data_IF_519784510917
#
_entry.id   IF_519784510917
#
_cell.length_a   1.000
_cell.length_b   1.000
_cell.length_c   1.000
_cell.angle_alpha   90.00
_cell.angle_beta   90.00
_cell.angle_gamma   90.00
#
_symmetry.space_group_name_H-M   'P 1'
#
loop_
_entity.id
_entity.type
_entity.pdbx_description
1 polymer ?
#
# COMPACT_ATOMS: atom_id res chain seq x y z
N UNK A 1 23.64 28.62 14.12
CA UNK A 1 21.88 28.86 13.74
C UNK A 1 21.48 27.86 12.78
N UNK A 2 22.64 27.81 11.71
CA UNK A 2 21.62 27.44 11.01
C UNK A 2 21.55 25.72 10.98
N UNK A 3 21.85 24.98 11.67
CA UNK A 3 21.68 23.31 12.33
C UNK A 3 20.42 23.17 13.30
N UNK A 4 20.07 24.25 13.72
CA UNK A 4 19.03 24.05 14.37
C UNK A 4 18.00 23.98 13.79
N UNK A 5 17.74 25.30 12.38
CA UNK A 5 16.37 25.70 11.97
C UNK A 5 16.48 24.35 10.64
N UNK A 6 17.54 23.51 10.29
CA UNK A 6 17.20 21.93 9.45
C UNK A 6 16.59 21.28 10.59
N UNK A 7 16.82 21.10 11.49
CA UNK A 7 16.35 19.88 12.27
C UNK A 7 14.80 20.30 12.72
N UNK A 8 14.55 21.53 12.52
CA UNK A 8 12.58 22.10 12.38
C UNK A 8 12.47 21.73 11.46
N UNK A 9 12.84 21.48 10.42
CA UNK A 9 11.53 21.76 9.32
C UNK A 9 11.33 20.09 8.54
N UNK A 10 12.22 19.14 8.53
CA UNK A 10 12.12 18.14 8.57
C UNK A 10 11.64 17.25 9.82
N UNK A 11 11.95 17.84 11.03
CA UNK A 11 11.04 17.20 12.14
C UNK A 11 9.23 17.56 12.18
N UNK A 12 9.03 18.84 11.54
CA UNK A 12 7.98 19.05 11.90
C UNK A 12 7.12 18.50 10.94
N UNK A 13 7.83 18.01 9.32
CA UNK A 13 7.37 17.44 8.42
C UNK A 13 7.24 15.61 9.01
N UNK A 14 8.44 15.12 9.97
CA UNK A 14 8.17 13.76 10.06
C UNK A 14 7.10 13.52 11.08
N UNK A 15 6.96 14.76 12.50
CA UNK A 15 5.52 14.66 12.79
C UNK A 15 4.31 14.79 12.11
N UNK A 16 4.06 15.69 11.05
CA UNK A 16 3.14 15.74 10.33
C UNK A 16 2.58 14.17 9.55
N UNK A 17 3.78 13.45 8.88
CA UNK A 17 3.99 11.96 8.30
C UNK A 17 3.27 11.31 9.05
N UNK A 18 3.51 11.55 10.79
CA UNK A 18 3.52 10.37 12.02
C UNK A 18 1.80 10.61 12.00
N UNK A 19 0.74 11.62 11.85
CA UNK A 19 -0.77 12.19 11.72
C UNK A 19 -1.03 10.89 10.65
N UNK A 20 -0.43 10.52 9.88
CA UNK A 20 -0.96 9.49 8.59
C UNK A 20 -1.18 8.20 10.00
N UNK A 21 -2.73 6.92 9.54
CA UNK A 21 -2.64 6.19 9.97
C UNK A 21 -1.54 5.53 10.28
N UNK A 22 -0.71 5.24 9.00
CA UNK A 22 0.21 4.03 8.65
C UNK A 22 1.87 5.00 9.21
N UNK A 23 2.01 6.35 9.63
CA UNK A 23 3.06 6.90 9.83
C UNK A 23 4.54 6.34 9.22
N UNK A 24 5.30 7.46 9.66
CA UNK A 24 6.61 7.05 9.45
C UNK A 24 7.95 7.41 10.70
N UNK A 25 8.32 6.33 11.44
CA UNK A 25 8.97 6.83 12.57
C UNK A 25 10.28 7.56 12.11
N UNK A 26 10.21 8.40 13.57
CA UNK A 26 11.71 9.70 12.95
C UNK A 26 12.81 8.70 13.40
N UNK A 27 13.58 8.51 12.49
CA UNK A 27 15.14 8.33 12.65
C UNK A 27 15.73 9.28 11.71
N UNK A 28 17.04 8.83 12.37
CA UNK A 28 18.20 9.59 11.33
C UNK A 28 18.29 9.48 9.91
N UNK A 29 18.00 8.04 9.05
CA UNK A 29 17.57 7.88 8.03
C UNK A 29 16.52 8.14 7.16
N UNK A 30 14.85 8.95 8.17
CA UNK A 30 14.08 8.95 7.73
C UNK A 30 14.44 10.74 7.36
N UNK A 31 14.90 11.30 8.05
CA UNK A 31 15.41 12.78 8.05
C UNK A 31 16.15 12.63 6.94
N UNK A 32 17.32 12.14 6.78
CA UNK A 32 18.16 11.84 5.19
C UNK A 32 17.50 11.49 4.27
N UNK A 33 16.21 10.55 4.60
CA UNK A 33 15.10 10.86 3.15
C UNK A 33 14.92 11.95 2.56
N UNK A 34 14.02 12.72 3.90
CA UNK A 34 13.38 14.08 3.63
C UNK A 34 14.45 15.04 2.70
N UNK A 35 15.31 14.80 3.52
CA UNK A 35 16.59 16.17 2.51
C UNK A 35 16.64 16.10 1.19
N UNK A 36 16.73 14.67 0.52
CA UNK A 36 16.96 14.16 -0.53
C UNK A 36 15.80 14.71 -1.42
N UNK A 37 14.27 14.32 -0.74
CA UNK A 37 13.40 14.44 -1.15
C UNK A 37 12.25 15.99 -1.39
N UNK A 38 12.66 16.32 -0.52
CA UNK A 38 12.26 18.18 -0.12
C UNK A 38 13.70 18.64 0.11
N UNK A 39 13.24 20.21 -0.34
CA UNK A 39 13.99 21.36 0.16
C UNK A 39 13.57 21.91 1.37
N UNK A 40 14.21 22.53 2.20
CA UNK A 40 13.73 23.00 3.91
C UNK A 40 12.27 23.76 3.63
N UNK A 41 12.58 24.75 2.88
CA UNK A 41 11.38 25.46 2.45
C UNK A 41 10.28 24.59 2.32
N UNK A 42 10.16 23.73 1.06
CA UNK A 42 9.18 22.75 0.93
C UNK A 42 8.72 21.54 1.95
N UNK A 43 9.85 21.50 2.74
CA UNK A 43 9.53 20.33 3.91
C UNK A 43 8.76 21.27 4.74
N UNK A 44 8.70 22.78 5.35
CA UNK A 44 8.37 23.25 6.24
C UNK A 44 6.57 23.90 6.16
N UNK A 45 6.03 24.00 4.12
CA UNK A 45 5.21 24.12 4.05
C UNK A 45 4.26 22.81 3.90
N UNK A 46 4.80 21.58 3.24
CA UNK A 46 4.17 20.29 3.83
C UNK A 46 3.99 20.06 4.73
N UNK A 47 4.96 20.12 5.89
CA UNK A 47 4.50 20.07 7.05
C UNK A 47 3.01 20.75 8.12
N UNK A 48 2.31 21.83 7.29
CA UNK A 48 1.32 22.71 7.37
C UNK A 48 -0.29 22.02 6.61
N UNK A 49 0.42 20.90 5.67
CA UNK A 49 -1.26 20.57 4.61
C UNK A 49 -1.83 19.72 5.33
N UNK A 50 -3.06 19.45 4.96
CA UNK A 50 -4.21 18.55 5.50
C UNK A 50 -3.85 17.09 5.06
N UNK A 51 -4.41 16.29 5.84
CA UNK A 51 -4.00 14.82 5.67
C UNK A 51 -5.26 14.71 4.28
N UNK A 52 -6.14 15.41 4.14
CA UNK A 52 -7.54 14.98 3.74
C UNK A 52 -7.38 15.77 1.93
N UNK A 53 -7.87 15.25 1.56
CA UNK A 53 -7.76 16.40 0.16
C UNK A 53 -8.04 17.97 -0.46
N UNK A 54 -7.19 18.60 -0.84
CA UNK A 54 -6.87 20.46 -0.61
C UNK A 54 -7.35 20.77 -1.96
N UNK A 55 -8.21 21.88 -1.99
CA UNK A 55 -7.67 22.69 -3.08
C UNK A 55 -6.64 24.06 -2.92
N UNK A 56 -5.97 24.68 -4.24
CA UNK A 56 -5.18 25.98 -3.90
C UNK A 56 -5.87 26.95 -3.12
N UNK A 57 -6.85 27.56 -2.76
CA UNK A 57 -7.51 28.53 -2.30
C UNK A 57 -7.45 27.80 -0.61
N UNK A 58 -7.49 26.76 -0.22
CA UNK A 58 -7.25 26.20 1.40
C UNK A 58 -5.52 26.24 1.46
N UNK A 59 -5.10 25.77 0.65
CA UNK A 59 -3.25 25.76 1.17
C UNK A 59 -2.78 26.97 0.78
N UNK A 60 -2.96 28.03 -0.02
CA UNK A 60 -3.19 29.45 0.36
C UNK A 60 -3.23 30.05 1.49
N UNK A 61 -4.27 29.51 1.74
CA UNK A 61 -4.76 30.35 3.37
C UNK A 61 -3.94 29.75 4.39
N UNK A 62 -3.60 28.24 4.26
CA UNK A 62 -2.84 28.01 5.01
C UNK A 62 -1.59 28.39 4.89
N UNK A 63 -0.91 28.56 4.38
CA UNK A 63 0.81 29.12 4.11
C UNK A 63 0.82 30.92 3.90
N UNK A 64 -0.57 31.57 3.89
CA UNK A 64 -0.64 33.06 4.04
C UNK A 64 0.13 33.66 2.72
N UNK A 65 0.13 32.58 1.61
CA UNK A 65 0.68 33.59 0.43
C UNK A 65 -0.65 33.60 -1.02
N UNK A 66 -0.36 34.61 -1.68
CA UNK A 66 -0.85 34.61 -2.99
C UNK A 66 -1.24 33.25 -3.80
N UNK A 67 -2.61 32.93 -4.19
CA UNK A 67 -3.30 31.76 -4.50
C UNK A 67 -2.16 31.35 -5.97
N UNK A 68 -1.74 32.47 -6.64
CA UNK A 68 -0.93 32.01 -7.33
C UNK A 68 0.48 31.29 -7.15
N UNK A 69 0.79 31.89 -6.25
CA UNK A 69 2.21 31.50 -6.01
C UNK A 69 2.08 29.79 -5.02
N UNK A 70 1.17 29.90 -4.41
CA UNK A 70 0.50 28.37 -4.33
C UNK A 70 0.46 27.83 -4.96
N UNK A 71 -0.48 27.85 -6.01
CA UNK A 71 -0.55 26.91 -7.14
C UNK A 71 0.69 26.59 -7.62
N UNK A 72 1.72 27.29 -8.24
CA UNK A 72 3.00 26.80 -8.63
C UNK A 72 3.75 25.74 -7.59
N UNK A 73 4.04 26.35 -6.33
CA UNK A 73 4.21 25.44 -5.34
C UNK A 73 3.69 23.75 -5.70
N UNK A 74 2.11 23.75 -4.99
CA UNK A 74 2.03 22.80 -4.93
C UNK A 74 2.02 21.42 -6.50
N UNK A 75 2.30 22.37 -7.40
CA UNK A 75 2.34 22.43 -9.20
C UNK A 75 3.49 21.36 -9.76
N UNK A 76 4.86 21.98 -8.41
CA UNK A 76 5.87 21.62 -7.97
C UNK A 76 6.05 20.63 -7.53
N UNK A 77 5.64 20.55 -6.33
CA UNK A 77 5.36 19.27 -5.71
C UNK A 77 4.81 18.10 -5.75
N UNK A 78 3.58 18.37 -6.96
CA UNK A 78 3.21 16.99 -7.84
C UNK A 78 4.04 16.92 -8.66
N UNK A 79 4.76 17.50 -9.71
CA UNK A 79 5.66 16.76 -10.27
C UNK A 79 7.15 16.57 -10.20
N UNK A 80 7.44 16.36 -8.67
CA UNK A 80 8.16 15.57 -8.44
C UNK A 80 7.76 14.65 -8.14
N UNK A 81 6.51 14.24 -7.57
CA UNK A 81 5.66 13.24 -7.23
C UNK A 81 5.79 12.93 -5.73
N UNK A 82 5.62 13.99 -4.86
CA UNK A 82 5.26 14.61 -3.62
C UNK A 82 4.00 14.76 -3.31
N UNK A 83 3.22 15.43 -3.91
CA UNK A 83 2.16 15.42 -3.92
C UNK A 83 1.15 14.83 -4.99
N UNK A 84 -0.05 14.18 -5.18
CA UNK A 84 -0.90 13.89 -5.99
C UNK A 84 -2.18 15.04 -6.33
N UNK A 85 -2.30 15.31 -7.86
CA UNK A 85 -2.74 16.23 -8.41
C UNK A 85 -4.14 15.59 -8.99
N UNK A 86 -5.30 15.84 -8.92
CA UNK A 86 -6.22 15.48 -9.74
C UNK A 86 -7.77 15.96 -9.57
N UNK A 87 -8.21 16.04 -10.83
CA UNK A 87 -9.27 16.89 -10.87
C UNK A 87 -10.62 16.16 -10.85
N UNK A 88 -11.08 17.26 -9.91
CA UNK A 88 -12.63 16.41 -9.33
C UNK A 88 -14.01 17.48 -9.57
N UNK A 89 -15.02 17.20 -10.20
CA UNK A 89 -16.26 17.92 -10.87
C UNK A 89 -15.36 19.60 -11.20
N UNK A 90 -14.62 19.56 -11.80
CA UNK A 90 -13.83 20.86 -12.89
C UNK A 90 -13.03 21.25 -11.78
N UNK A 91 -12.40 21.13 -10.36
CA UNK A 91 -11.59 21.67 -9.14
C UNK A 91 -10.22 20.68 -9.44
N UNK A 92 -9.26 21.06 -9.03
CA UNK A 92 -7.73 20.68 -9.01
C UNK A 92 -8.03 20.87 -7.58
N UNK A 93 -7.70 18.91 -7.01
CA UNK A 93 -7.76 18.77 -5.68
C UNK A 93 -5.97 18.08 -5.73
N UNK A 94 -5.45 18.49 -4.45
CA UNK A 94 -3.93 18.36 -4.34
C UNK A 94 -4.31 16.57 -2.82
N UNK A 95 -3.65 16.23 -2.39
CA UNK A 95 -3.30 15.29 -1.86
C UNK A 95 -1.91 14.97 -1.73
N UNK A 96 -1.74 15.37 -0.45
CA UNK A 96 -0.46 14.63 0.50
C UNK A 96 -0.17 13.14 0.84
N UNK A 97 0.25 11.81 -0.26
CA UNK A 97 0.15 10.29 -0.23
C UNK A 97 1.06 10.24 1.16
N UNK A 98 0.82 8.83 1.81
CA UNK A 98 1.44 8.68 3.14
C UNK A 98 3.00 8.40 2.27
N UNK A 99 4.14 8.05 3.82
CA UNK A 99 5.22 7.81 2.77
C UNK A 99 5.05 6.56 2.06
N UNK A 100 4.91 5.29 2.29
CA UNK A 100 4.28 3.94 1.73
C UNK A 100 3.15 4.06 0.86
N UNK A 101 3.02 3.26 -0.07
CA UNK A 101 1.76 3.36 -1.11
C UNK A 101 1.46 4.98 -1.48
N UNK A 102 3.04 5.61 -1.57
CA UNK A 102 3.00 7.14 -1.64
C UNK A 102 4.46 7.79 -2.31
N UNK A 103 4.69 8.67 -1.48
CA UNK A 103 5.88 9.51 -1.74
C UNK A 103 7.12 8.51 -2.40
N UNK A 104 7.21 8.00 -1.25
CA UNK A 104 8.53 6.96 -1.30
C UNK A 104 8.39 6.17 -3.21
N UNK A 105 7.49 5.47 -3.24
CA UNK A 105 7.24 4.54 -4.29
C UNK A 105 7.40 5.89 -5.53
N UNK A 106 6.69 6.70 -5.57
CA UNK A 106 6.66 7.78 -6.79
C UNK A 106 7.98 8.38 -6.92
N UNK A 107 8.36 8.57 -5.96
CA UNK A 107 10.44 9.14 -5.95
C UNK A 107 11.26 8.03 -6.70
N UNK A 108 10.69 6.81 -7.00
CA UNK A 108 11.75 5.70 -8.09
C UNK A 108 11.03 4.96 -8.72
N UNK A 109 9.31 5.84 -9.38
CA UNK A 109 8.96 5.44 -10.36
C UNK A 109 9.21 5.64 -11.64
N UNK A 110 10.18 6.57 -11.52
CA UNK A 110 10.50 7.14 -12.73
C UNK A 110 12.10 7.32 -12.70
N UNK A 111 12.91 6.94 -13.82
CA UNK A 111 14.55 6.64 -14.11
C UNK A 111 14.56 7.89 -14.13
N UNK A 112 15.69 8.32 -13.88
CA UNK A 112 16.68 10.02 -14.37
C UNK A 112 15.45 10.81 -13.51
N UNK A 113 14.72 11.33 -12.11
CA UNK A 113 13.86 12.33 -12.04
C UNK A 113 14.21 13.54 -11.54
N UNK A 114 15.50 13.55 -11.48
CA UNK A 114 16.66 14.11 -10.86
C UNK A 114 16.79 14.06 -9.37
N UNK A 115 16.22 12.90 -8.88
CA UNK A 115 16.92 12.47 -7.39
C UNK A 115 18.50 11.52 -7.58
N UNK A 116 18.88 11.78 -6.59
CA UNK A 116 20.32 10.85 -6.28
C UNK A 116 19.62 9.01 -6.25
N UNK A 117 18.97 8.69 -7.33
CA UNK A 117 18.24 7.31 -6.98
C UNK A 117 19.42 6.54 -6.43
N UNK A 118 20.78 5.97 -6.92
CA UNK A 118 21.65 5.70 -5.67
C UNK A 118 21.45 5.84 -4.28
N UNK A 119 21.67 6.43 -4.10
CA UNK A 119 21.51 7.38 -2.26
C UNK A 119 20.40 7.07 -1.61
N UNK A 120 19.07 7.32 -2.66
CA UNK A 120 17.24 6.71 -2.15
C UNK A 120 17.50 5.43 -2.34
N UNK A 121 18.23 4.86 -3.05
CA UNK A 121 18.27 3.11 -2.75
C UNK A 121 18.81 2.61 -1.63
N UNK A 122 20.09 3.52 -1.25
CA UNK A 122 20.20 2.64 -0.05
C UNK A 122 20.20 3.39 1.08
N UNK A 123 19.70 4.56 1.30
CA UNK A 123 18.83 4.64 2.56
C UNK A 123 17.38 4.29 2.56
N UNK A 124 16.43 4.36 1.43
CA UNK A 124 15.51 2.96 1.90
C UNK A 124 15.85 1.77 2.35
N UNK A 125 16.70 1.35 1.76
CA UNK A 125 16.90 -0.03 2.29
C UNK A 125 17.28 -0.16 3.65
N UNK A 126 18.29 0.72 3.83
CA UNK A 126 18.69 0.77 5.72
C UNK A 126 17.61 1.21 6.17
N UNK A 127 16.20 2.03 5.81
CA UNK A 127 15.39 2.26 6.49
C UNK A 127 14.27 1.59 6.48
N UNK A 128 13.63 0.65 5.71
CA UNK A 128 12.57 -0.66 5.33
C UNK A 128 13.29 -2.09 5.44
N UNK A 129 14.27 -2.48 5.24
CA UNK A 129 14.54 -3.38 5.27
C UNK A 129 15.94 -3.85 6.17
N UNK A 130 16.60 -2.73 6.75
CA UNK A 130 17.55 -3.27 7.98
C UNK A 130 16.81 -2.40 9.28
N UNK A 131 16.82 -1.14 9.12
CA UNK A 131 15.94 -0.75 10.40
C UNK A 131 14.51 -1.64 10.57
N UNK A 132 13.78 -1.86 11.68
CA UNK A 132 12.37 -3.17 11.35
C UNK A 132 11.55 -2.37 11.80
N UNK A 133 11.61 -0.94 12.10
CA UNK A 133 10.93 0.04 12.93
C UNK A 133 9.48 0.46 12.08
N UNK A 134 9.91 0.86 11.13
CA UNK A 134 8.91 1.31 9.90
C UNK A 134 8.13 -0.10 9.09
N UNK A 135 8.88 -1.21 9.04
CA UNK A 135 7.87 -2.30 8.83
C UNK A 135 6.69 -2.36 9.89
N UNK A 136 7.04 -2.80 11.00
CA UNK A 136 6.45 -3.41 11.93
C UNK A 136 5.81 -2.51 11.94
N UNK A 137 5.48 -0.83 12.18
CA UNK A 137 4.62 0.00 12.48
C UNK A 137 3.36 -0.08 11.22
N UNK A 138 4.09 -0.10 9.90
CA UNK A 138 3.35 0.11 8.53
C UNK A 138 2.47 -1.68 8.66
N UNK A 139 3.13 -2.50 8.90
CA UNK A 139 2.55 -3.96 8.26
C UNK A 139 1.52 -4.28 9.93
N UNK A 140 2.15 -4.14 10.89
CA UNK A 140 1.96 -4.71 11.75
C UNK A 140 1.04 -3.94 13.10
N UNK A 141 0.42 -2.84 12.80
CA UNK A 141 0.19 -1.40 13.20
C UNK A 141 -1.56 -1.43 13.47
N UNK A 142 -1.86 -2.78 13.15
CA UNK A 142 -3.49 -3.38 13.49
C UNK A 142 -3.74 -4.03 12.50
N UNK A 143 -5.35 -4.83 12.75
CA UNK A 143 -5.96 -5.20 11.78
C UNK A 143 -6.26 -4.91 10.43
N UNK A 144 -6.29 -4.00 10.50
CA UNK A 144 -6.48 -3.19 8.61
C UNK A 144 -5.67 -3.32 7.92
N UNK A 145 -4.86 -4.25 7.28
CA UNK A 145 -3.62 -3.53 6.69
C UNK A 145 -3.83 -2.62 5.46
N UNK A 146 -3.04 -2.01 5.12
CA UNK A 146 -2.64 -1.53 4.01
C UNK A 146 -3.04 -2.08 2.41
N UNK A 147 -3.07 -3.13 2.34
CA UNK A 147 -2.75 -3.82 0.98
C UNK A 147 -2.84 -5.26 1.03
N UNK A 148 -3.60 -5.73 -0.09
CA UNK A 148 -4.35 -7.01 0.04
C UNK A 148 -3.74 -8.01 -1.50
N UNK A 149 -3.22 -8.88 -0.78
CA UNK A 149 -3.19 -9.90 -2.12
C UNK A 149 -4.30 -10.32 -3.23
N UNK A 150 -4.64 -9.81 -4.56
CA UNK A 150 -5.55 -10.49 -5.63
C UNK A 150 -5.02 -12.13 -5.46
N UNK A 151 -6.33 -13.15 -5.83
CA UNK A 151 -6.21 -14.05 -6.60
C UNK A 151 -5.83 -14.34 -8.00
N UNK A 152 -4.82 -15.33 -8.44
CA UNK A 152 -4.33 -15.50 -9.51
C UNK A 152 -5.96 -15.93 -10.14
N UNK A 153 -6.60 -15.52 -10.80
CA UNK A 153 -7.59 -15.95 -11.81
C UNK A 153 -7.48 -17.33 -12.42
N UNK A 154 -6.69 -17.52 -12.98
CA UNK A 154 -6.10 -18.99 -14.07
C UNK A 154 -5.71 -19.86 -13.50
N UNK A 155 -5.57 -19.62 -11.84
CA UNK A 155 -5.73 -20.83 -10.71
C UNK A 155 -7.12 -21.05 -9.97
N UNK A 156 -8.36 -20.44 -10.62
CA UNK A 156 -9.83 -20.80 -10.24
C UNK A 156 -9.96 -22.16 -10.75
N UNK A 157 -10.60 -22.80 -10.38
CA UNK A 157 -11.85 -23.90 -10.52
C UNK A 157 -12.96 -23.36 -11.05
N UNK A 158 -13.72 -23.98 -11.51
CA UNK A 158 -15.09 -23.92 -11.73
C UNK A 158 -15.96 -23.59 -10.61
N UNK A 159 -15.72 -24.07 -9.36
CA UNK A 159 -16.62 -23.88 -8.34
C UNK A 159 -16.12 -22.74 -8.05
N UNK A 160 -14.90 -22.44 -7.81
CA UNK A 160 -14.23 -21.74 -7.00
C UNK A 160 -14.65 -19.73 -8.32
N UNK A 161 -14.94 -19.85 -9.05
CA UNK A 161 -15.03 -18.65 -10.06
C UNK A 161 -16.39 -18.21 -10.10
N UNK A 162 -17.54 -18.93 -9.76
CA UNK A 162 -18.55 -18.46 -9.11
C UNK A 162 -18.99 -17.96 -7.20
N UNK A 163 -17.73 -18.16 -6.76
CA UNK A 163 -17.30 -17.80 -5.48
C UNK A 163 -16.42 -16.50 -5.05
N UNK A 164 -15.74 -16.37 -6.02
CA UNK A 164 -14.61 -14.89 -6.27
C UNK A 164 -15.49 -13.78 -6.77
N UNK A 165 -15.35 -12.79 -5.41
CA UNK A 165 -16.22 -11.25 -5.74
C UNK A 165 -15.63 -10.94 -6.95
N UNK A 166 -16.18 -9.88 -7.60
CA UNK A 166 -15.32 -8.96 -8.44
C UNK A 166 -14.57 -8.50 -7.63
N UNK A 167 -14.31 -7.67 -7.09
CA UNK A 167 -13.38 -6.79 -6.18
C UNK A 167 -12.09 -7.50 -6.16
N UNK A 168 -11.99 -9.06 -6.03
CA UNK A 168 -10.84 -9.71 -5.93
C UNK A 168 -10.39 -10.34 -6.65
N UNK A 169 -10.65 -9.99 -7.67
CA UNK A 169 -9.69 -10.03 -9.10
C UNK A 169 -9.05 -8.74 -9.90
N UNK A 170 -7.94 -9.07 -10.18
CA UNK A 170 -7.07 -7.83 -10.55
C UNK A 170 -7.47 -6.81 -11.85
N UNK A 171 -8.23 -8.38 -12.87
CA UNK A 171 -8.62 -8.43 -14.24
C UNK A 171 -10.39 -7.27 -13.98
N UNK A 172 -10.86 -7.00 -12.92
CA UNK A 172 -11.98 -6.49 -12.74
C UNK A 172 -11.38 -4.78 -12.47
N UNK A 173 -10.39 -4.80 -11.86
CA UNK A 173 -9.79 -2.70 -11.68
C UNK A 173 -9.42 -2.79 -12.58
N UNK A 174 -8.69 -3.56 -13.58
CA UNK A 174 -8.32 -3.11 -14.64
C UNK A 174 -9.50 -2.29 -16.04
N UNK A 175 -10.36 -3.51 -15.90
CA UNK A 175 -11.95 -3.23 -16.54
C UNK A 175 -12.64 -1.54 -16.51
N UNK A 176 -12.78 -2.10 -15.19
CA UNK A 176 -13.51 -0.76 -14.23
C UNK A 176 -12.42 0.87 -14.02
N UNK A 177 -11.15 0.46 -14.28
CA UNK A 177 -10.38 2.13 -13.71
C UNK A 177 -11.12 3.24 -14.98
N UNK A 178 -10.97 4.66 -14.61
CA UNK A 178 -11.16 5.39 -15.20
C UNK A 178 -9.66 6.25 -16.12
N UNK A 179 -8.71 5.33 -15.80
CA UNK A 179 -7.45 5.76 -16.06
C UNK A 179 -6.06 4.73 -15.20
N UNK A 180 -5.46 4.18 -16.13
CA UNK A 180 -4.21 2.96 -16.06
C UNK A 180 -3.07 3.65 -16.09
N UNK A 181 -1.86 4.11 -15.53
CA UNK A 181 -0.90 3.95 -15.57
C UNK A 181 0.13 2.73 -15.76
N UNK A 182 1.35 2.67 -16.29
CA UNK A 182 2.09 1.81 -15.85
C UNK A 182 3.49 2.54 -15.78
N UNK A 183 4.22 2.04 -14.51
CA UNK A 183 5.06 2.59 -13.80
C UNK A 183 6.42 1.85 -13.62
N UNK A 184 7.77 2.22 -13.29
CA UNK A 184 8.54 1.60 -12.89
C UNK A 184 8.38 0.65 -11.56
N UNK A 185 8.43 -0.91 -10.99
CA UNK A 185 8.70 -1.20 -9.93
C UNK A 185 9.39 -0.31 -9.01
N UNK A 186 9.62 0.30 -8.04
CA UNK A 186 9.92 0.89 -6.70
C UNK A 186 10.86 -0.52 -6.42
N UNK A 187 10.39 -0.90 -5.52
CA UNK A 187 11.24 -2.04 -4.99
C UNK A 187 12.47 -3.08 -6.08
N UNK A 188 11.69 -3.35 -7.09
CA UNK A 188 13.29 -4.03 -8.26
C UNK A 188 14.16 -2.48 -8.49
N UNK A 189 13.97 -1.32 -8.94
CA UNK A 189 14.70 -0.38 -9.21
C UNK A 189 15.03 -0.08 -7.79
N UNK A 190 14.36 0.36 -6.92
CA UNK A 190 15.66 0.06 -5.63
C UNK A 190 17.02 -0.91 -5.38
N UNK A 191 16.47 -1.95 -5.65
CA UNK A 191 17.36 -3.40 -5.73
C UNK A 191 18.12 -3.57 -6.69
N UNK A 192 17.76 -3.06 -8.22
CA UNK A 192 18.81 -2.81 -9.10
C UNK A 192 19.96 -1.67 -8.47
N UNK A 193 19.93 -0.54 -8.03
CA UNK A 193 20.93 0.07 -7.44
C UNK A 193 21.91 -0.57 -6.42
N UNK A 194 21.32 -1.70 -5.76
CA UNK A 194 22.24 -2.46 -4.75
C UNK A 194 22.67 -3.54 -5.40
N UNK A 195 22.69 -3.92 -6.08
CA UNK A 195 22.91 -4.75 -7.53
C UNK A 195 22.22 -6.38 -6.55
N UNK A 196 21.16 -6.06 -6.72
CA UNK A 196 20.04 -7.08 -5.33
C UNK A 196 18.88 -7.42 -6.77
N UNK A 197 18.58 -6.96 -7.81
CA UNK A 197 17.59 -7.01 -8.23
C UNK A 197 17.63 -8.90 -8.74
N UNK A 198 16.06 -8.97 -9.06
CA UNK A 198 15.56 -9.78 -9.98
C UNK A 198 15.34 -9.95 -11.27
N UNK A 199 15.44 -10.64 -12.14
CA UNK A 199 15.00 -10.81 -13.67
C UNK A 199 13.57 -10.55 -14.16
N UNK A 200 12.64 -10.21 -12.82
CA UNK A 200 10.97 -9.65 -12.95
C UNK A 200 11.08 -8.55 -13.66
N UNK A 201 10.29 -8.20 -14.92
CA UNK A 201 10.11 -7.20 -15.49
C UNK A 201 10.38 -5.61 -15.05
N UNK A 202 10.89 -4.99 -15.18
CA UNK A 202 10.56 -3.71 -14.44
C UNK A 202 9.38 -2.84 -14.45
N UNK A 203 9.04 -2.20 -15.77
CA UNK A 203 7.58 -1.74 -16.04
C UNK A 203 6.42 -2.29 -16.18
N UNK A 204 6.08 -2.76 -14.62
CA UNK A 204 4.90 -3.10 -14.39
C UNK A 204 4.37 -3.35 -13.24
N UNK A 205 4.19 -2.16 -12.44
CA UNK A 205 3.42 -1.53 -11.62
C UNK A 205 2.50 -0.48 -11.76
N UNK A 206 1.13 -1.20 -11.97
CA UNK A 206 -0.22 -0.75 -12.00
C UNK A 206 -0.53 0.75 -10.95
N UNK A 207 -1.31 1.50 -11.89
CA UNK A 207 -1.47 2.88 -10.86
C UNK A 207 -3.09 2.91 -11.78
N UNK A 208 -4.38 3.45 -10.61
CA UNK A 208 -5.38 3.71 -11.22
C UNK A 208 -6.15 4.79 -11.08
N UNK A 209 -7.05 5.37 -11.53
CA UNK A 209 -7.70 6.16 -11.60
C UNK A 209 -6.85 7.74 -10.90
N UNK A 210 -7.35 8.46 -10.03
CA UNK A 210 -7.03 9.51 -9.96
C UNK A 210 -5.26 9.61 -9.52
N UNK A 211 -4.94 8.16 -9.06
CA UNK A 211 -3.52 8.44 -8.97
C UNK A 211 -3.04 7.90 -9.96
N UNK A 212 -3.21 7.25 -11.28
CA UNK A 212 -2.95 7.15 -12.12
C UNK A 212 -3.02 8.69 -12.89
N UNK A 213 -4.01 9.44 -13.09
CA UNK A 213 -4.18 10.75 -13.94
C UNK A 213 -2.70 11.78 -13.22
N UNK A 214 -2.57 11.65 -12.14
CA UNK A 214 -1.58 12.60 -11.51
C UNK A 214 -0.37 12.43 -12.11
N UNK A 215 0.20 10.45 -11.89
CA UNK A 215 1.82 10.10 -12.26
C UNK A 215 1.56 10.27 -13.45
N UNK A 216 0.44 10.19 -14.54
CA UNK A 216 0.42 9.87 -16.10
C UNK A 216 1.00 11.73 -15.71
N UNK A 217 0.01 12.78 -15.91
CA UNK A 217 0.29 13.82 -15.99
C UNK A 217 1.26 14.74 -15.60
N UNK A 218 2.36 13.78 -14.88
CA UNK A 218 3.92 14.17 -14.31
C UNK A 218 5.14 13.43 -14.63
N UNK A 219 4.28 12.25 -15.60
CA UNK A 219 5.54 11.55 -16.52
C UNK A 219 6.63 10.18 -15.88
N UNK A 220 5.77 9.91 -14.35
CA UNK A 220 5.89 9.02 -13.57
C UNK A 220 5.34 7.48 -13.77
N UNK A 221 4.72 7.60 -14.61
CA UNK A 221 3.60 6.30 -15.25
C UNK A 221 3.28 6.79 -16.65
N UNK A 222 3.34 5.81 -17.72
CA UNK A 222 3.01 6.08 -18.95
C UNK A 222 1.34 5.26 -18.96
N UNK A 223 1.05 6.22 -19.34
CA UNK A 223 -0.87 5.73 -20.19
C UNK A 223 -0.65 4.63 -20.77
N UNK A 224 -1.52 3.53 -20.31
CA UNK A 224 -2.05 2.30 -21.03
C UNK A 224 -3.52 2.11 -21.05
N UNK A 225 -4.03 1.00 -22.30
CA UNK A 225 -5.19 1.03 -22.47
C UNK A 225 -5.48 -0.13 -21.69
N UNK A 226 -7.12 -0.79 -21.38
CA UNK A 226 -7.51 -2.22 -20.61
C UNK A 226 -6.74 -3.31 -21.61
N UNK A 227 -6.41 -3.21 -22.58
CA UNK A 227 -5.63 -4.59 -23.46
C UNK A 227 -4.12 -4.60 -23.47
N UNK A 228 -3.70 -3.43 -23.26
CA UNK A 228 -1.94 -3.58 -22.77
C UNK A 228 -2.17 -3.76 -21.56
N UNK A 229 -3.31 -3.47 -20.37
CA UNK A 229 -3.15 -3.78 -18.96
C UNK A 229 -3.56 -5.27 -18.65
N UNK A 230 -4.31 -6.03 -19.84
CA UNK A 230 -4.49 -7.17 -19.26
C UNK A 230 -3.56 -8.67 -20.11
N UNK A 231 -2.14 -7.40 -20.84
CA UNK A 231 -1.26 -8.17 -21.66
C UNK A 231 0.38 -8.18 -20.19
N UNK A 232 -0.20 -6.97 -19.59
CA UNK A 232 0.97 -7.05 -18.51
C UNK A 232 0.53 -7.52 -17.36
N UNK A 233 -0.75 -8.17 -16.89
CA UNK A 233 -1.17 -8.97 -16.16
C UNK A 233 -0.54 -10.53 -16.45
N UNK A 234 -1.03 -10.58 -18.00
CA UNK A 234 -0.65 -11.89 -18.07
C UNK A 234 0.96 -12.21 -18.06
N UNK A 235 1.51 -11.21 -18.57
CA UNK A 235 3.28 -11.04 -18.03
C UNK A 235 3.02 -11.15 -17.15
N UNK A 236 2.67 -10.45 -16.07
CA UNK A 236 3.12 -10.87 -14.48
C UNK A 236 2.89 -11.98 -13.84
N UNK A 237 2.09 -12.64 -14.54
CA UNK A 237 1.58 -14.03 -14.13
C UNK A 237 2.28 -15.06 -14.80
N UNK A 238 2.72 -15.03 -15.73
CA UNK A 238 4.03 -15.89 -16.91
C UNK A 238 5.38 -15.86 -15.92
N UNK A 239 5.65 -14.76 -15.10
CA UNK A 239 6.84 -14.48 -13.77
C UNK A 239 6.49 -15.02 -13.12
N UNK A 240 5.08 -15.94 -12.34
CA UNK A 240 5.45 -15.82 -11.59
C UNK A 240 4.82 -14.74 -10.01
N UNK A 241 4.87 -13.70 -10.34
CA UNK A 241 4.54 -12.54 -9.56
C UNK A 241 2.68 -12.28 -9.19
N UNK A 242 2.81 -12.35 -7.46
CA UNK A 242 1.62 -11.70 -7.59
C UNK A 242 1.08 -10.64 -6.93
N UNK A 243 0.11 -10.53 -7.48
CA UNK A 243 -0.81 -9.19 -7.70
C UNK A 243 -0.60 -8.99 -6.44
N UNK A 244 -0.49 -7.66 -5.94
CA UNK A 244 -0.65 -6.78 -4.34
C UNK A 244 -1.17 -5.99 -4.63
N UNK A 245 -2.23 -5.35 -4.07
CA UNK A 245 -2.64 -3.83 -4.50
C UNK A 245 -3.72 -3.21 -2.88
N UNK A 246 -3.69 -1.61 -3.45
CA UNK A 246 -4.60 -1.51 -2.22
C UNK A 246 -6.06 -2.38 -1.93
N UNK A 247 -6.13 -2.59 -0.38
CA UNK A 247 -6.78 -3.26 0.75
C UNK A 247 -8.49 -2.23 0.37
N UNK A 248 -8.98 -2.38 -0.46
CA UNK A 248 -10.36 -1.82 -0.67
C UNK A 248 -11.00 -2.35 -1.80
N UNK A 249 -12.01 -2.24 -1.80
CA UNK A 249 -13.45 -2.81 -2.81
C UNK A 249 -13.26 -2.33 -4.07
N UNK A 250 -13.52 -0.95 -3.50
CA UNK A 250 -14.05 0.15 -5.34
C UNK A 250 -12.75 1.32 -4.84
N UNK A 251 -12.56 1.55 -6.21
CA UNK A 251 -11.14 2.33 -6.69
C UNK A 251 -10.41 2.27 -6.28
N UNK A 252 -9.59 1.23 -6.22
CA UNK A 252 -8.27 0.55 -5.84
C UNK A 252 -6.96 1.27 -6.90
N UNK A 253 -6.01 2.32 -6.25
CA UNK A 253 -5.27 2.95 -6.80
C UNK A 253 -4.27 2.26 -7.03
N UNK A 254 -3.97 1.28 -6.88
CA UNK A 254 -2.95 0.61 -7.33
C UNK A 254 -2.64 -1.30 -7.15
N UNK A 255 -1.81 -2.19 -8.20
CA UNK A 255 -2.04 -3.18 -8.31
C UNK A 255 -0.10 -3.15 -8.74
N UNK A 256 0.51 -3.64 -7.90
CA UNK A 256 1.99 -4.16 -7.89
C UNK A 256 2.05 -5.96 -8.27
N UNK A 257 3.12 -6.40 -8.84
CA UNK A 257 3.22 -7.50 -9.06
C UNK A 257 4.56 -7.50 -9.03
N UNK A 258 4.72 -8.55 -7.73
CA UNK A 258 5.54 -8.57 -6.87
C UNK A 258 6.01 -9.96 -6.61
N UNK A 259 7.61 -9.63 -6.39
CA UNK A 259 8.36 -11.36 -6.68
C UNK A 259 8.74 -11.11 -5.07
N UNK A 260 9.11 -12.17 -4.51
CA UNK A 260 9.53 -12.75 -3.31
C UNK A 260 10.63 -11.82 -2.44
N UNK A 261 11.68 -11.79 -3.40
CA UNK A 261 12.90 -11.30 -3.36
C UNK A 261 13.44 -9.21 -3.11
N UNK A 262 12.37 -9.21 -3.75
CA UNK A 262 12.29 -7.31 -4.08
C UNK A 262 11.51 -6.46 -3.56
N UNK A 263 10.41 -7.01 -3.49
CA UNK A 263 9.17 -6.52 -2.91
C UNK A 263 8.80 -6.24 -1.41
N UNK A 264 8.67 -5.30 -0.79
CA UNK A 264 8.66 -4.90 0.48
C UNK A 264 7.85 -5.60 1.07
N UNK A 265 6.55 -5.40 0.61
CA UNK A 265 5.81 -6.40 1.53
C UNK A 265 5.47 -7.76 1.49
N UNK A 266 6.64 -8.27 0.68
CA UNK A 266 6.19 -10.13 0.64
C UNK A 266 7.37 -9.98 1.36
N UNK A 267 8.98 -9.30 1.27
CA UNK A 267 9.77 -9.58 2.15
C UNK A 267 9.45 -9.69 3.82
N UNK A 268 8.59 -8.76 4.34
CA UNK A 268 7.71 -8.03 5.25
C UNK A 268 6.70 -9.31 5.73
N UNK A 269 6.12 -9.82 4.68
CA UNK A 269 4.97 -11.07 4.90
C UNK A 269 6.42 -12.25 5.89
N UNK A 270 7.16 -12.77 4.63
CA UNK A 270 8.06 -13.40 5.56
C UNK A 270 8.56 -13.94 6.69
N UNK A 271 9.11 -12.07 6.79
CA UNK A 271 9.70 -11.88 8.47
C UNK A 271 9.11 -11.46 9.27
N UNK A 272 7.13 -11.28 9.53
CA UNK A 272 6.41 -10.86 9.99
C UNK A 272 5.21 -11.24 10.13
N UNK A 273 5.31 -13.29 9.56
CA UNK A 273 3.82 -13.46 9.17
C UNK A 273 3.00 -13.64 10.76
N UNK A 274 3.67 -13.75 11.57
CA UNK A 274 2.22 -13.92 12.53
C UNK A 274 1.72 -12.98 12.97
N UNK A 275 1.94 -11.39 12.51
CA UNK A 275 0.79 -10.53 12.43
C UNK A 275 0.85 -10.04 11.21
N UNK A 276 0.31 -10.91 10.56
CA UNK A 276 -0.42 -10.84 9.58
C UNK A 276 -0.32 -9.55 8.44
N UNK A 277 1.25 -9.12 7.97
CA UNK A 277 1.32 -7.60 7.59
C UNK A 277 0.43 -7.17 6.36
N UNK A 278 -0.24 -8.38 5.48
CA UNK A 278 -0.95 -8.15 4.33
C UNK A 278 -2.21 -9.27 4.36
N UNK A 279 -3.38 -8.37 4.21
CA UNK A 279 -4.56 -9.01 4.02
C UNK A 279 -4.39 -10.18 2.80
N UNK A 280 -5.22 -11.03 3.39
CA UNK A 280 -4.86 -12.33 1.81
C UNK A 280 -6.01 -12.65 1.27
N UNK A 281 -6.20 -13.79 0.42
CA UNK A 281 -7.37 -13.81 -0.38
C UNK A 281 -8.44 -14.93 0.52
N UNK A 282 -9.69 -14.71 -0.25
CA UNK A 282 -10.79 -15.88 0.48
C UNK A 282 -10.32 -17.30 0.07
N UNK A 283 -9.21 -17.82 -0.48
CA UNK A 283 -8.51 -18.63 -0.89
C UNK A 283 -7.54 -19.47 -0.40
N UNK A 284 -7.25 -20.82 -0.15
CA UNK A 284 -5.88 -21.39 0.33
C UNK A 284 -5.64 -22.81 -0.91
N UNK A 285 -4.42 -23.07 -0.86
CA UNK A 285 -3.95 -24.01 -1.88
C UNK A 285 -4.21 -25.41 -0.83
N UNK A 286 -5.10 -26.52 -1.65
CA UNK A 286 -5.08 -27.84 -1.22
C UNK A 286 -3.87 -28.42 -2.28
N UNK A 287 -3.53 -29.38 -1.29
CA UNK A 287 -2.64 -30.62 -2.14
C UNK A 287 -3.26 -31.52 -2.44
N UNK A 288 -3.30 -31.83 -3.05
CA UNK A 288 -4.06 -33.91 -3.47
C UNK A 288 -2.88 -34.08 -3.30
N UNK A 289 -3.21 -35.57 -2.44
CA UNK A 289 -1.65 -36.37 -2.36
C UNK A 289 -1.91 -37.61 -2.92
N UNK A 290 -2.84 -37.61 -3.81
CA UNK A 290 -2.85 -38.95 -4.75
C UNK A 290 -2.18 -37.88 -6.19
N UNK A 291 -1.80 -36.62 -6.57
CA UNK A 291 -1.44 -36.27 -8.02
C UNK A 291 0.06 -35.52 -7.69
N UNK A 292 -0.01 -35.24 -6.27
CA UNK A 292 1.48 -34.72 -5.88
C UNK A 292 2.70 -35.95 -5.91
N UNK A 293 3.68 -35.24 -6.74
CA UNK A 293 4.91 -36.05 -7.06
C UNK A 293 5.74 -35.28 -6.42
N UNK A 294 6.03 -34.39 -5.64
CA UNK A 294 6.55 -33.91 -5.00
C UNK A 294 7.90 -33.16 -5.56
N UNK A 295 7.68 -32.55 -6.60
CA UNK A 295 8.44 -31.60 -7.48
C UNK A 295 8.89 -30.79 -7.02
N UNK A 296 8.60 -30.18 -6.28
CA UNK A 296 9.18 -29.02 -5.44
C UNK A 296 9.09 -27.84 -6.00
N UNK A 297 8.45 -27.60 -7.52
CA UNK A 297 7.99 -26.37 -8.25
C UNK A 297 7.38 -25.19 -7.63
N UNK A 298 5.63 -25.60 -6.96
CA UNK A 298 5.85 -24.90 -5.91
C UNK A 298 6.15 -24.31 -4.84
N UNK A 299 7.27 -25.05 -4.14
CA UNK A 299 8.23 -24.14 -3.31
C UNK A 299 8.57 -23.05 -3.44
N UNK A 300 9.59 -23.60 -5.17
CA UNK A 300 10.32 -22.96 -5.64
C UNK A 300 9.49 -21.28 -6.15
N UNK A 301 8.28 -21.36 -6.37
CA UNK A 301 7.56 -19.81 -6.99
C UNK A 301 6.72 -19.65 -5.51
N UNK A 302 6.64 -19.67 -4.39
CA UNK A 302 6.24 -19.55 -3.38
C UNK A 302 6.81 -17.76 -2.64
N UNK A 303 6.19 -16.82 -3.08
CA UNK A 303 7.09 -15.18 -2.58
C UNK A 303 6.66 -15.21 -1.25
N UNK A 304 6.23 -16.25 -0.17
CA UNK A 304 6.42 -15.78 1.53
C UNK A 304 6.72 -17.30 2.05
N UNK A 305 7.15 -18.24 1.08
CA UNK A 305 7.90 -19.14 1.37
C UNK A 305 6.51 -20.34 2.43
N UNK A 306 5.80 -19.98 2.35
CA UNK A 306 4.33 -20.96 2.78
C UNK A 306 4.51 -22.65 2.24
N UNK A 307 4.90 -22.69 1.48
CA UNK A 307 5.16 -24.09 0.43
C UNK A 307 6.17 -24.75 0.94
N UNK A 308 6.06 -25.73 1.80
CA UNK A 308 7.56 -27.06 1.95
C UNK A 308 7.40 -28.42 1.32
N UNK A 309 8.63 -29.22 1.38
CA UNK A 309 8.23 -30.37 1.51
C UNK A 309 8.19 -31.13 2.35
N UNK A 310 7.62 -32.47 2.30
CA UNK A 310 7.45 -33.29 3.24
C UNK A 310 8.08 -34.63 3.44
N UNK A 311 8.40 -36.14 4.04
CA UNK A 311 8.09 -37.01 3.53
C UNK A 311 6.25 -37.32 3.30
N UNK A 312 6.74 -38.19 2.05
CA UNK A 312 4.83 -38.47 1.93
C UNK A 312 4.60 -39.80 2.53
N UNK A 313 5.65 -39.76 3.47
CA UNK A 313 4.96 -41.32 4.05
C UNK A 313 4.65 -43.15 3.28
N UNK A 314 5.31 -42.96 2.20
CA UNK A 314 5.01 -44.12 1.58
C UNK A 314 5.59 -45.03 1.84
N UNK A 315 5.21 -46.26 2.78
CA UNK A 315 5.96 -47.00 3.11
C UNK A 315 7.07 -47.98 2.06
N UNK A 316 6.52 -48.15 0.64
CA UNK A 316 7.12 -48.57 -0.65
C UNK A 316 8.21 -47.72 -0.99
N UNK A 317 7.94 -46.02 -0.59
CA UNK A 317 9.25 -45.29 -1.05
C UNK A 317 9.36 -44.38 -0.39
N UNK A 318 10.35 -44.36 0.60
CA UNK A 318 10.83 -43.46 2.20
C UNK A 318 11.25 -42.24 1.57
N UNK A 319 12.26 -42.22 0.07
CA UNK A 319 12.58 -41.14 -0.67
C UNK A 319 11.49 -39.92 -1.24
N UNK A 320 9.96 -40.82 -1.47
CA UNK A 320 8.77 -39.83 -1.82
C UNK A 320 8.35 -38.76 -0.91
N UNK A 321 8.56 -37.26 -2.13
CA UNK A 321 8.15 -36.03 -0.72
C UNK A 321 6.77 -35.91 -1.59
N UNK A 322 6.25 -34.88 -0.69
CA UNK A 322 4.97 -34.03 -1.22
C UNK A 322 4.88 -32.82 -0.32
N UNK A 323 4.15 -31.91 -1.22
CA UNK A 323 4.49 -30.89 -1.08
C UNK A 323 2.83 -30.50 0.47
N UNK A 324 3.64 -29.39 1.57
CA UNK A 324 2.97 -29.49 2.21
C UNK A 324 2.61 -27.85 2.61
N UNK A 325 1.42 -27.38 2.69
CA UNK A 325 1.17 -25.62 3.06
C UNK A 325 1.49 -25.14 4.19
N UNK A 326 2.17 -24.49 4.68
CA UNK A 326 1.81 -23.57 6.38
C UNK A 326 0.97 -22.35 5.53
N UNK A 327 -0.29 -22.67 6.42
CA UNK A 327 -1.90 -21.56 6.14
C UNK A 327 -1.66 -20.56 6.82
N UNK A 328 -0.62 -20.48 8.18
CA UNK A 328 -0.34 -18.97 8.97
C UNK A 328 0.69 -18.53 7.95
N UNK A 329 1.45 -18.59 6.91
CA UNK A 329 2.34 -17.59 5.48
C UNK A 329 1.10 -17.77 4.62
N UNK A 330 0.26 -18.63 4.46
CA UNK A 330 0.25 -18.46 3.04
C UNK A 330 -0.64 -16.88 2.96
N UNK A 331 -0.77 -16.24 1.65
CA UNK A 331 -1.36 -15.00 1.44
C UNK A 331 -2.97 -16.00 0.35
N UNK A 332 -2.56 -17.03 0.08
CA UNK A 332 -3.94 -17.58 -0.95
C UNK A 332 -3.67 -17.23 -2.24
N UNK A 333 -2.25 -16.93 -3.05
CA UNK A 333 -2.49 -15.78 -3.98
C UNK A 333 -2.79 -16.51 -5.57
N UNK A 334 -2.62 -18.54 -5.08
CA UNK A 334 -2.86 -19.15 -6.54
C UNK A 334 -1.46 -19.54 -7.06
N UNK A 335 -0.40 -18.61 -6.88
CA UNK A 335 0.60 -18.91 -7.90
C UNK A 335 1.52 -20.43 -8.26
N UNK A 336 1.25 -20.70 -6.74
CA UNK A 336 1.81 -22.16 -6.53
C UNK A 336 0.94 -23.39 -7.51
N UNK A 337 -0.08 -22.74 -7.49
CA UNK A 337 -1.27 -23.83 -7.89
C UNK A 337 -1.26 -23.82 -9.61
N UNK A 338 -0.84 -22.50 -10.51
CA UNK A 338 -0.81 -22.21 -11.53
C UNK A 338 0.60 -23.02 -11.66
N UNK A 339 1.54 -22.92 -10.85
CA UNK A 339 3.34 -23.60 -11.38
C UNK A 339 3.00 -25.12 -11.76
N UNK A 340 1.99 -25.67 -10.80
CA UNK A 340 1.82 -27.38 -10.63
C UNK A 340 1.61 -27.68 -12.10
N UNK A 341 2.45 -28.89 -12.70
CA UNK A 341 2.45 -29.28 -13.68
C UNK A 341 1.31 -30.22 -13.96
N UNK A 342 1.07 -31.20 -12.00
CA UNK A 342 0.51 -31.98 -12.29
C UNK A 342 -0.77 -32.10 -11.77
N UNK A 343 -0.87 -31.02 -11.58
CA UNK A 343 -2.74 -30.35 -11.68
C UNK A 343 -2.65 -30.96 -9.73
N UNK A 344 -1.92 -31.10 -8.59
CA UNK A 344 -1.70 -31.95 -7.58
C UNK A 344 -1.95 -30.73 -6.37
N UNK A 345 -2.50 -29.30 -6.98
CA UNK A 345 -2.91 -28.13 -6.33
C UNK A 345 -4.21 -27.80 -6.94
N UNK A 346 -5.19 -27.17 -5.80
CA UNK A 346 -6.29 -26.75 -6.05
C UNK A 346 -6.55 -25.48 -5.20
N UNK A 347 -7.30 -24.29 -5.90
CA UNK A 347 -7.61 -23.21 -4.51
C UNK A 347 -8.90 -23.99 -4.11
N UNK A 348 -9.38 -23.48 -2.38
CA UNK A 348 -10.25 -24.08 -2.11
C UNK A 348 -10.37 -22.55 -0.74
N UNK A 349 -12.03 -22.31 -1.15
CA UNK A 349 -12.46 -21.27 -0.37
C UNK A 349 -12.34 -21.10 1.42
N UNK A 350 -11.17 -20.20 1.95
CA UNK A 350 -11.51 -20.13 3.18
C UNK A 350 -12.71 -20.65 4.20
N UNK A 351 -12.35 -21.49 5.00
CA UNK A 351 -13.84 -21.69 6.24
C UNK A 351 -14.35 -20.02 6.99
N UNK A 352 -13.30 -19.04 6.87
CA UNK A 352 -13.68 -17.54 7.44
C UNK A 352 -13.28 -16.49 5.75
N UNK A 353 -13.93 -15.73 5.61
CA UNK A 353 -13.77 -14.53 4.77
C UNK A 353 -12.92 -13.78 5.27
N UNK A 354 -12.14 -13.04 4.99
CA UNK A 354 -11.31 -12.26 4.90
C UNK A 354 -12.24 -10.73 4.55
N UNK A 355 -12.39 -9.78 5.31
CA UNK A 355 -13.41 -8.74 5.05
C UNK A 355 -12.32 -7.23 4.78
N UNK A 356 -12.58 -6.94 2.96
CA UNK A 356 -11.87 -5.86 2.57
C UNK A 356 -12.72 -4.79 3.55
N UNK A 357 -11.97 -3.65 3.65
CA UNK A 357 -12.67 -1.97 3.99
C UNK A 357 -13.42 -1.52 2.04
N UNK A 358 -14.49 -1.25 1.88
CA UNK A 358 -15.27 -0.58 1.02
C UNK A 358 -14.25 0.68 0.20
N UNK A 359 -14.15 1.33 0.84
CA UNK A 359 -13.18 2.42 0.32
C UNK A 359 -12.06 2.81 0.66
N UNK A 360 -10.84 3.76 0.09
CA UNK A 360 -9.69 4.38 0.95
C UNK A 360 -9.87 4.84 2.07
N UNK A 361 -10.73 5.46 2.23
CA UNK A 361 -11.38 6.48 3.39
C UNK A 361 -11.73 5.45 4.18
N UNK A 362 -12.63 4.62 3.83
CA UNK A 362 -13.52 3.54 5.30
C UNK A 362 -11.82 2.75 5.76
N UNK A 363 -10.90 2.15 4.71
CA UNK A 363 -9.74 1.81 5.41
C UNK A 363 -8.81 2.74 6.17
N UNK A 364 -8.84 3.98 5.83
CA UNK A 364 -7.83 4.89 6.88
C UNK A 364 -8.61 5.33 8.24
N UNK A 365 -9.61 5.04 8.41
CA UNK A 365 -10.64 5.52 9.36
C UNK A 365 -10.40 4.13 10.32
N UNK A 366 -10.83 2.79 9.49
CA UNK A 366 -10.33 1.72 10.58
C UNK A 366 -8.94 1.31 10.82
N UNK A 367 -7.82 1.86 10.21
CA UNK A 367 -6.11 1.78 10.65
C UNK A 367 -6.47 3.29 11.91
N UNK A 368 -7.03 4.54 11.50
CA UNK A 368 -6.85 5.28 12.59
C UNK A 368 -7.44 4.79 13.67
N UNK A 369 -8.77 4.31 14.09
CA UNK A 369 -9.32 3.62 14.90
C UNK A 369 -8.47 2.55 15.60
N UNK A 370 -7.91 1.86 14.97
CA UNK A 370 -6.82 0.64 15.22
C UNK A 370 -5.67 0.98 15.90
N UNK A 371 -5.23 2.30 15.46
CA UNK A 371 -3.84 2.75 15.73
C UNK A 371 -3.95 4.23 16.65
N UNK A 372 -5.49 4.59 17.03
CA UNK A 372 -5.77 5.22 18.08
C UNK A 372 -5.25 6.93 17.79
N UNK A 373 -5.08 6.77 16.12
CA UNK A 373 -5.07 8.33 16.03
C UNK A 373 -6.45 9.21 14.94
N UNK A 374 -7.38 9.01 15.25
CA UNK A 374 -8.76 9.05 15.01
C UNK A 374 -9.09 10.67 14.83
N UNK A 375 -8.35 10.92 16.39
CA UNK A 375 -8.47 12.31 16.07
C UNK A 375 -7.70 13.16 15.17
N UNK A 376 -6.33 12.93 14.79
CA UNK A 376 -5.71 13.72 13.76
C UNK A 376 -6.34 13.47 12.15
N UNK A 377 -7.07 12.26 11.95
CA UNK A 377 -7.83 12.53 11.17
C UNK A 377 -9.33 14.04 11.11
N UNK A 378 -9.95 13.47 12.50
CA UNK A 378 -10.68 14.37 12.18
C UNK A 378 -10.49 16.11 11.98
N UNK A 379 -9.24 16.40 13.38
CA UNK A 379 -8.46 17.73 13.11
C UNK A 379 -7.85 17.74 12.27
N UNK A 380 -7.72 17.48 11.14
CA UNK A 380 -5.90 17.78 10.39
C UNK A 380 -5.87 19.02 10.12
N UNK A 381 -6.42 19.91 10.69
CA UNK A 381 -5.65 21.21 10.04
C UNK A 381 -4.81 21.83 11.08
N UNK A 382 -3.62 21.95 10.92
CA UNK A 382 -2.15 21.88 11.68
C UNK A 382 -1.79 23.28 12.09
N UNK A 383 -2.72 24.27 10.80
CA UNK A 383 -2.21 25.60 11.12
C UNK A 383 -2.73 26.12 12.30
N UNK A 384 -4.35 25.67 12.20
CA UNK A 384 -5.19 26.26 13.19
C UNK A 384 -4.68 25.35 14.62
N UNK A 385 -4.70 26.50 15.71
CA UNK A 385 -4.66 26.09 17.05
C UNK A 385 -5.76 25.54 17.40
N UNK A 386 -6.78 25.82 17.50
CA UNK A 386 -8.24 24.76 17.62
C UNK A 386 -7.81 23.53 17.52
N UNK A 387 -7.78 23.27 16.20
CA UNK A 387 -7.42 21.66 15.31
C UNK A 387 -7.21 21.65 16.06
N UNK A 388 -5.43 21.66 16.44
CA UNK A 388 -4.39 20.98 17.37
C UNK A 388 -5.16 20.79 18.84
N UNK A 389 -5.69 21.92 19.49
CA UNK A 389 -5.88 21.67 20.78
C UNK A 389 -6.92 20.62 20.82
N UNK A 390 -8.09 21.03 20.35
CA UNK A 390 -9.33 19.90 20.15
C UNK A 390 -9.23 18.25 19.60
N UNK A 391 -7.80 18.05 18.77
CA UNK A 391 -7.18 16.70 18.53
C UNK A 391 -6.76 16.23 19.70
N UNK A 392 -6.08 17.23 20.49
CA UNK A 392 -5.27 16.63 21.78
C UNK A 392 -6.25 16.18 22.65
N UNK A 393 -7.48 17.24 23.09
CA UNK A 393 -8.58 16.87 23.91
C UNK A 393 -9.64 15.45 23.75
N UNK A 394 -9.62 15.29 22.41
CA UNK A 394 -10.39 14.35 21.52
C UNK A 394 -9.43 12.71 21.95
N UNK A 395 -8.00 13.10 21.30
CA UNK A 395 -7.16 11.75 21.62
C UNK A 395 -7.14 11.40 23.34
N UNK A 396 -7.29 12.08 24.51
CA UNK A 396 -7.18 11.91 25.52
C UNK A 396 -8.15 11.04 26.15
N UNK A 397 -9.82 11.76 25.37
CA UNK A 397 -10.72 11.11 25.65
C UNK A 397 -10.91 9.59 25.05
N UNK A 398 -10.24 9.23 23.72
CA UNK A 398 -10.20 8.23 22.82
C UNK A 398 -9.43 7.01 23.73
N UNK A 399 -8.64 7.79 24.45
CA UNK A 399 -7.71 6.65 25.14
C UNK A 399 -8.45 6.34 26.65
N UNK A 400 -9.56 6.79 27.01
CA UNK A 400 -10.07 6.26 28.27
C UNK A 400 -10.88 5.11 28.36
N UNK A 401 -10.60 3.70 29.13
CA UNK A 401 -10.40 2.41 28.88
C UNK A 401 -12.16 2.46 28.54
N UNK A 402 -13.35 3.24 28.99
CA UNK A 402 -14.59 2.50 28.78
C UNK A 402 -14.48 2.88 27.04
N UNK A 403 -14.35 4.12 26.64
CA UNK A 403 -14.31 4.36 25.22
C UNK A 403 -13.51 3.40 24.78
N UNK A 404 -11.95 3.15 24.56
CA UNK A 404 -11.41 2.26 24.08
C UNK A 404 -11.74 0.74 23.54
N UNK A 405 -12.91 0.45 24.66
CA UNK A 405 -13.50 -0.71 24.90
C UNK A 405 -14.93 -0.81 24.23
N UNK A 406 -15.49 0.54 23.91
CA UNK A 406 -16.38 0.71 23.42
C UNK A 406 -16.28 1.15 21.61
N UNK A 407 -15.53 1.39 21.52
CA UNK A 407 -14.90 1.84 20.01
C UNK A 407 -13.81 0.53 19.33
N UNK A 408 -13.60 -0.40 20.76
CA UNK A 408 -13.25 -1.96 19.68
C UNK A 408 -14.50 -2.43 19.65
N UNK A 409 -15.52 -2.36 20.00
CA UNK A 409 -16.76 -3.26 19.71
C UNK A 409 -17.05 -3.30 18.20
N UNK A 410 -17.52 -4.44 17.75
CA UNK A 410 -17.55 -4.23 16.13
C UNK A 410 -19.16 -4.10 15.91
N UNK A 411 -20.34 -3.35 16.67
CA UNK A 411 -21.31 -2.76 16.88
C UNK A 411 -20.60 -0.92 16.40
N UNK A 412 -20.02 -0.92 17.19
CA UNK A 412 -19.47 0.67 16.96
C UNK A 412 -18.82 1.01 15.65
N UNK A 413 -17.91 0.18 15.62
CA UNK A 413 -17.44 0.22 14.38
C UNK A 413 -18.56 0.31 12.87
N UNK A 414 -18.82 -0.07 12.60
CA UNK A 414 -20.44 -0.13 11.68
C UNK A 414 -20.87 0.77 11.97
N UNK A 415 -21.76 1.39 13.28
CA UNK A 415 -22.75 2.32 12.82
C UNK A 415 -21.78 3.56 13.30
N UNK A 416 -20.61 3.77 13.54
CA UNK A 416 -19.58 5.00 13.39
C UNK A 416 -19.24 5.17 12.16
N UNK A 417 -18.98 3.85 11.25
CA UNK A 417 -18.49 4.40 9.88
C UNK A 417 -19.17 4.49 8.93
N UNK A 418 -20.91 4.20 9.02
CA UNK A 418 -21.82 4.59 8.35
C UNK A 418 -21.80 5.95 8.27
N UNK A 419 -21.60 6.68 9.59
CA UNK A 419 -22.19 8.04 10.19
C UNK A 419 -21.01 8.68 9.41
N UNK A 420 -20.01 8.55 9.53
CA UNK A 420 -18.75 8.64 8.99
C UNK A 420 -18.59 8.98 7.26
N UNK A 421 -19.32 7.84 7.14
CA UNK A 421 -19.29 7.80 5.38
C UNK A 421 -20.26 8.23 4.82
N UNK A 422 -21.12 8.94 4.96
CA UNK A 422 -22.41 9.75 4.88
C UNK A 422 -21.84 10.88 3.90
N UNK A 423 -22.41 11.22 2.59
CA UNK A 423 -21.57 12.08 1.94
C UNK A 423 -21.68 13.44 2.16
N UNK A 424 -22.25 13.49 2.69
CA UNK A 424 -22.90 15.14 3.98
C UNK A 424 -21.09 15.45 4.66
N UNK A 425 -20.89 14.34 5.00
CA UNK A 425 -19.79 14.86 6.17
C UNK A 425 -18.73 14.99 5.62
N UNK A 426 -18.41 14.58 4.23
CA UNK A 426 -16.93 14.72 3.36
C UNK A 426 -17.44 16.22 2.67
N UNK A 427 -18.61 16.58 2.42
CA UNK A 427 -18.68 17.92 1.72
C UNK A 427 -19.42 19.61 2.10
N UNK A 428 -19.04 19.09 3.50
CA UNK A 428 -19.04 20.60 3.91
C UNK A 428 -17.73 21.04 4.37
N UNK A 429 -16.97 21.77 3.75
CA UNK A 429 -16.13 22.31 3.85
C UNK A 429 -16.49 23.74 3.04
N UNK A 430 -17.67 24.48 3.33
CA UNK A 430 -18.30 25.29 2.53
C UNK A 430 -18.25 26.03 3.83
N UNK A 431 -17.61 26.89 4.88
CA UNK A 431 -17.46 28.08 5.11
C UNK A 431 -16.65 29.11 5.97
#
# INVERSE_FOLDING_TARGET
MSHVTLKNSYQSLSDRLNLFPQGAPPTELLFRILEVLFTKEEASLVALLPIKPFNVAAAAKIWQKPEAESRKILETLASKGMLLDMELRDEQIFVLPPPMAGFFEFSMMRMGNGYDQKLLAELYYQYLNVEEDFVKNLFAGGETQLGRTFVNEKALNSDNTLTVMDYERASEVIHTASHMGIGACYCRHKMQHLDKACDAPMDICMTFNGTAQSLIKHGHARQVDVKEGMDLLDQAQQHNLVQFGENVQNSVAFICNCCGCCCEAMLAAKRFAVLNPIATTNFLPKVSEEACNGCGKCVNVCPVEAMGLVSAGDPHNSKRRKARLDESLCLGCGVCVRACPESGLMLQARKQRVITPVTTAHRSVLMAIERGGLQDLIFDNQAHWNHRAMAAILGVILKLPPVKQIMASKQMKSRYLAHLMKPRNFVHLEH
#
